data_IF_643299540928
#
_entry.id   IF_643299540928
#
_cell.length_a   1.000
_cell.length_b   1.000
_cell.length_c   1.000
_cell.angle_alpha   90.00
_cell.angle_beta   90.00
_cell.angle_gamma   90.00
#
_symmetry.space_group_name_H-M   'P 1'
#
loop_
_entity.id
_entity.type
_entity.pdbx_description
1 polymer ?
#
# COMPACT_ATOMS: atom_id res chain seq x y z
N UNK A 1 -22.74 -43.35 19.90
CA UNK A 1 -23.45 -42.54 20.37
C UNK A 1 -22.39 -41.23 19.83
N UNK A 2 -23.18 -40.33 18.65
CA UNK A 2 -22.59 -39.21 18.04
C UNK A 2 -22.55 -38.09 18.83
N UNK A 3 -21.14 -37.38 18.96
CA UNK A 3 -21.43 -36.51 19.16
C UNK A 3 -20.57 -35.13 18.54
N UNK A 4 -21.35 -34.22 17.89
CA UNK A 4 -21.08 -32.90 17.78
C UNK A 4 -19.31 -32.52 17.04
N UNK A 5 -19.01 -32.77 15.90
CA UNK A 5 -17.71 -32.29 14.97
C UNK A 5 -18.51 -31.00 14.87
N UNK A 6 -18.08 -29.51 16.01
CA UNK A 6 -18.58 -28.39 16.19
C UNK A 6 -17.20 -28.07 14.96
N UNK A 7 -17.78 -27.24 13.69
CA UNK A 7 -16.88 -26.74 12.65
C UNK A 7 -16.75 -25.15 13.33
N UNK A 8 -15.78 -25.11 13.66
CA UNK A 8 -14.91 -23.54 14.35
C UNK A 8 -14.66 -22.56 12.81
N UNK A 9 -15.23 -21.88 12.69
CA UNK A 9 -14.71 -21.04 11.29
C UNK A 9 -14.05 -20.03 11.82
N UNK A 10 -12.51 -20.56 12.55
CA UNK A 10 -11.53 -19.04 12.30
C UNK A 10 -10.66 -19.55 12.04
N UNK A 11 -10.45 -19.35 10.66
CA UNK A 11 -9.01 -19.51 9.98
C UNK A 11 -8.63 -18.80 8.56
N UNK A 12 -8.90 -17.21 8.68
CA UNK A 12 -8.12 -16.48 7.77
C UNK A 12 -7.28 -16.27 8.55
N UNK A 13 -6.09 -16.59 8.08
CA UNK A 13 -5.23 -16.29 7.93
C UNK A 13 -4.52 -15.15 7.35
N UNK A 14 -4.19 -13.84 8.13
CA UNK A 14 -3.77 -12.41 7.68
C UNK A 14 -3.10 -12.72 6.18
N UNK A 15 -2.99 -12.56 5.35
CA UNK A 15 -2.86 -12.50 3.84
C UNK A 15 -2.87 -11.69 3.09
N UNK A 16 -2.47 -10.21 3.00
CA UNK A 16 -2.95 -9.48 1.79
C UNK A 16 -3.67 -9.82 0.91
N UNK A 17 -4.83 -8.60 1.10
CA UNK A 17 -6.32 -9.18 -0.24
C UNK A 17 -5.56 -10.11 -1.44
N UNK A 18 -5.79 -10.59 -1.50
CA UNK A 18 -5.61 -11.53 -2.72
C UNK A 18 -6.01 -10.26 -4.13
N UNK A 19 -5.09 -10.36 -5.43
CA UNK A 19 -5.43 -9.69 -6.31
C UNK A 19 -6.60 -9.50 -6.67
N UNK A 20 -7.12 -11.14 -6.43
CA UNK A 20 -8.84 -10.75 -6.54
C UNK A 20 -9.55 -10.19 -5.60
N UNK A 21 -9.27 -10.11 -4.80
CA UNK A 21 -9.81 -9.13 -3.99
C UNK A 21 -9.77 -7.63 -3.74
N UNK A 22 -8.82 -7.44 -4.45
CA UNK A 22 -7.94 -6.09 -4.67
C UNK A 22 -9.34 -5.47 -5.63
N UNK A 23 -8.53 -6.52 -7.02
CA UNK A 23 -9.97 -6.36 -7.87
C UNK A 23 -11.26 -6.16 -7.90
N UNK A 24 -11.76 -7.17 -6.81
CA UNK A 24 -13.24 -7.07 -6.07
C UNK A 24 -13.45 -6.08 -5.74
N UNK A 25 -12.90 -5.42 -4.74
CA UNK A 25 -13.13 -3.39 -4.27
C UNK A 25 -12.99 -2.50 -5.39
N UNK A 26 -11.77 -2.75 -6.27
CA UNK A 26 -11.94 -1.32 -7.26
C UNK A 26 -13.35 -1.58 -8.02
N UNK A 27 -13.26 -2.57 -8.70
CA UNK A 27 -14.51 -3.06 -9.62
C UNK A 27 -16.35 -3.01 -8.75
N UNK A 28 -16.02 -2.73 -7.67
CA UNK A 28 -17.15 -2.36 -6.74
C UNK A 28 -17.40 -0.79 -6.69
N UNK A 29 -16.48 -0.33 -6.08
CA UNK A 29 -16.20 0.99 -6.14
C UNK A 29 -17.18 1.56 -7.56
N UNK A 30 -16.12 1.51 -8.45
CA UNK A 30 -16.67 1.55 -10.05
C UNK A 30 -17.81 1.47 -10.62
N UNK A 31 -17.99 0.19 -10.18
CA UNK A 31 -19.77 0.02 -10.23
C UNK A 31 -20.84 0.59 -9.78
N UNK A 32 -20.73 0.11 -8.16
CA UNK A 32 -21.23 1.54 -7.65
C UNK A 32 -21.07 2.90 -8.21
N UNK A 33 -20.54 3.03 -8.24
CA UNK A 33 -20.16 5.02 -8.82
C UNK A 33 -21.16 4.72 -9.86
N UNK A 34 -21.05 3.93 -11.13
CA UNK A 34 -21.35 4.04 -12.55
C UNK A 34 -22.74 4.01 -12.57
N UNK A 35 -23.17 2.90 -11.67
CA UNK A 35 -24.82 2.92 -11.16
C UNK A 35 -25.68 3.84 -10.73
N UNK A 36 -24.99 5.07 -9.74
CA UNK A 36 -25.30 5.69 -8.82
C UNK A 36 -25.21 7.07 -10.05
N UNK A 37 -23.90 7.62 -10.83
CA UNK A 37 -24.24 8.30 -11.82
C UNK A 37 -25.31 8.09 -12.72
N UNK A 38 -25.73 6.74 -13.35
CA UNK A 38 -26.71 6.59 -14.43
C UNK A 38 -28.01 6.84 -14.15
N UNK A 39 -28.53 6.37 -12.27
CA UNK A 39 -29.73 6.26 -11.93
C UNK A 39 -29.52 8.05 -11.70
N UNK A 40 -28.54 8.69 -11.33
CA UNK A 40 -28.94 10.60 -11.44
C UNK A 40 -29.28 11.04 -12.23
N UNK A 41 -28.61 10.56 -13.89
CA UNK A 41 -28.57 11.16 -15.05
C UNK A 41 -29.85 10.49 -15.44
N UNK A 42 -30.44 9.54 -14.79
CA UNK A 42 -32.03 9.12 -15.41
C UNK A 42 -32.97 10.40 -14.57
N UNK A 43 -33.13 10.16 -13.33
CA UNK A 43 -33.77 11.62 -12.53
C UNK A 43 -33.70 12.68 -13.19
N UNK A 44 -32.63 13.27 -13.38
CA UNK A 44 -32.14 14.24 -14.22
C UNK A 44 -33.40 14.45 -15.77
N UNK A 45 -32.95 13.49 -16.48
CA UNK A 45 -33.77 13.43 -17.99
C UNK A 45 -35.24 13.16 -17.19
N UNK A 46 -35.63 12.59 -16.14
CA UNK A 46 -37.18 12.06 -16.22
C UNK A 46 -37.98 13.96 -15.83
N UNK A 47 -37.18 14.57 -14.84
CA UNK A 47 -37.92 15.94 -14.67
C UNK A 47 -37.71 16.62 -15.27
N UNK A 48 -36.77 17.20 -16.47
CA UNK A 48 -36.63 17.64 -17.58
C UNK A 48 -37.83 17.37 -18.78
N UNK A 49 -38.44 16.47 -18.26
CA UNK A 49 -39.64 16.13 -19.07
C UNK A 49 -41.11 16.31 -18.85
N UNK A 50 -40.99 16.08 -17.50
CA UNK A 50 -42.15 16.45 -16.81
C UNK A 50 -42.54 18.37 -16.65
N UNK A 51 -41.32 18.88 -16.82
CA UNK A 51 -41.15 20.38 -16.95
C UNK A 51 -41.89 20.48 -18.31
N UNK A 52 -41.68 19.63 -19.19
CA UNK A 52 -42.07 19.94 -20.68
C UNK A 52 -43.52 19.87 -20.83
N UNK A 53 -43.84 18.83 -20.10
CA UNK A 53 -45.04 18.29 -20.43
C UNK A 53 -45.98 19.28 -19.63
N UNK A 54 -45.50 19.80 -18.22
CA UNK A 54 -46.32 20.93 -17.67
C UNK A 54 -46.57 21.98 -17.98
N UNK A 55 -44.57 22.36 -18.88
CA UNK A 55 -45.33 23.92 -19.51
C UNK A 55 -46.37 23.91 -20.66
N UNK A 56 -46.41 22.23 -21.75
CA UNK A 56 -47.31 22.51 -22.32
C UNK A 56 -48.89 22.55 -21.97
N UNK A 57 -49.36 21.90 -20.66
CA UNK A 57 -50.70 22.19 -20.38
C UNK A 57 -50.90 23.74 -19.56
N UNK A 58 -49.66 24.20 -19.13
CA UNK A 58 -49.30 26.01 -18.73
C UNK A 58 -49.49 26.17 -19.93
N UNK A 59 -49.19 26.34 -21.15
CA UNK A 59 -49.99 26.73 -22.34
C UNK A 59 -51.30 26.87 -22.79
N UNK A 60 -51.82 25.63 -22.98
CA UNK A 60 -53.08 25.18 -23.30
C UNK A 60 -53.99 26.23 -22.15
N UNK A 61 -53.89 25.90 -20.90
CA UNK A 61 -54.86 26.80 -20.08
C UNK A 61 -54.48 28.33 -20.21
N UNK A 62 -53.40 28.79 -20.55
CA UNK A 62 -53.26 30.32 -21.12
C UNK A 62 -54.11 30.38 -22.54
N UNK A 63 -53.74 29.19 -23.14
CA UNK A 63 -54.67 29.22 -24.71
C UNK A 63 -56.26 29.64 -24.34
N UNK A 64 -56.60 28.82 -23.35
CA UNK A 64 -58.24 29.02 -22.91
C UNK A 64 -58.67 29.91 -22.38
N UNK A 65 -57.87 30.72 -21.69
CA UNK A 65 -58.06 31.88 -21.33
C UNK A 65 -58.15 33.57 -22.06
N UNK A 66 -57.71 33.21 -23.31
CA UNK A 66 -57.85 34.07 -23.83
C UNK A 66 -58.54 34.54 -25.07
N UNK A 67 -59.91 33.59 -24.67
CA UNK A 67 -61.19 33.98 -25.00
C UNK A 67 -61.65 35.33 -24.92
N UNK A 68 -62.49 35.80 -25.61
CA UNK A 68 -62.68 37.19 -25.63
C UNK A 68 -64.27 37.60 -24.53
N UNK A 69 -64.64 36.32 -23.91
CA UNK A 69 -65.84 36.77 -22.71
C UNK A 69 -64.85 36.49 -21.15
N UNK A 70 -63.79 35.98 -21.08
CA UNK A 70 -63.24 35.64 -20.01
C UNK A 70 -62.49 37.28 -19.53
N UNK A 71 -63.23 37.59 -18.05
CA UNK A 71 -62.58 38.80 -17.09
C UNK A 71 -61.11 38.54 -16.62
N UNK A 72 -60.99 40.13 -16.64
CA UNK A 72 -59.21 40.42 -16.59
C UNK A 72 -59.32 39.69 -14.86
N UNK A 73 -59.39 39.58 -14.24
CA UNK A 73 -60.22 38.93 -12.83
C UNK A 73 -60.01 37.16 -12.79
N UNK A 74 -60.62 36.64 -13.99
CA UNK A 74 -60.38 35.39 -14.01
C UNK A 74 -58.98 35.02 -14.30
N UNK A 75 -58.39 35.61 -15.46
CA UNK A 75 -56.60 35.72 -15.62
C UNK A 75 -55.95 35.68 -14.29
N UNK A 76 -56.25 36.59 -13.38
CA UNK A 76 -55.24 36.70 -12.14
C UNK A 76 -55.81 35.57 -11.48
N UNK A 77 -57.37 35.57 -11.23
CA UNK A 77 -57.72 34.16 -10.31
C UNK A 77 -56.49 32.96 -10.73
N UNK A 78 -56.50 32.53 -11.79
CA UNK A 78 -55.98 31.26 -12.61
C UNK A 78 -54.23 31.79 -12.30
N UNK A 79 -53.93 32.89 -12.52
CA UNK A 79 -52.75 33.04 -12.29
C UNK A 79 -52.26 32.93 -10.82
N UNK A 80 -52.80 33.19 -9.74
CA UNK A 80 -52.83 32.88 -8.13
C UNK A 80 -52.70 31.71 -8.34
N UNK A 81 -54.09 30.72 -8.69
CA UNK A 81 -54.31 29.26 -8.29
C UNK A 81 -53.11 28.53 -8.84
N UNK A 82 -53.18 28.34 -10.38
CA UNK A 82 -52.30 27.42 -11.30
C UNK A 82 -50.80 27.69 -11.39
N UNK A 83 -50.41 28.98 -11.20
CA UNK A 83 -49.09 29.69 -11.81
C UNK A 83 -48.22 29.11 -10.15
N UNK A 84 -49.22 29.53 -9.01
CA UNK A 84 -48.40 29.22 -7.52
C UNK A 84 -47.86 27.87 -7.46
N UNK A 85 -48.55 26.82 -8.49
CA UNK A 85 -47.69 25.28 -7.94
C UNK A 85 -47.07 25.31 -8.91
N UNK A 86 -46.28 26.33 -10.03
CA UNK A 86 -45.00 26.22 -10.47
C UNK A 86 -44.16 26.33 -9.91
N UNK A 87 -43.30 25.39 -10.27
CA UNK A 87 -41.98 24.91 -9.57
C UNK A 87 -40.56 25.73 -10.61
N UNK A 88 -40.82 26.19 -11.62
CA UNK A 88 -39.52 26.38 -12.24
C UNK A 88 -39.54 28.04 -12.58
N UNK A 89 -38.63 28.59 -13.02
CA UNK A 89 -38.98 30.04 -13.52
C UNK A 89 -39.45 30.30 -14.75
N UNK A 90 -40.50 31.66 -14.93
CA UNK A 90 -41.35 32.03 -15.91
C UNK A 90 -41.44 33.02 -16.11
N UNK A 91 -41.62 33.11 -17.33
CA UNK A 91 -41.64 34.99 -17.90
C UNK A 91 -42.99 34.85 -18.99
N UNK A 92 -43.81 35.21 -18.74
CA UNK A 92 -44.68 36.13 -19.95
C UNK A 92 -44.12 37.04 -20.70
N UNK A 93 -44.34 36.87 -22.03
CA UNK A 93 -43.92 38.68 -22.59
C UNK A 93 -45.45 38.44 -24.28
N UNK A 94 -45.20 39.86 -24.57
CA UNK A 94 -46.28 39.95 -25.31
C UNK A 94 -45.74 39.38 -26.63
N UNK A 95 -45.92 39.82 -27.84
CA UNK A 95 -45.63 39.04 -29.02
C UNK A 95 -44.17 40.12 -29.98
N UNK A 96 -43.93 41.87 -28.99
CA UNK A 96 -42.78 42.57 -28.75
C UNK A 96 -41.66 41.88 -28.10
N UNK A 97 -41.85 40.58 -27.36
CA UNK A 97 -40.81 40.43 -26.45
C UNK A 97 -40.71 41.33 -25.14
N UNK A 98 -41.75 42.17 -24.81
CA UNK A 98 -42.15 42.93 -23.37
C UNK A 98 -42.77 41.89 -22.42
N UNK A 99 -42.18 41.82 -20.93
CA UNK A 99 -42.28 41.08 -20.15
C UNK A 99 -43.73 41.45 -19.81
N UNK A 100 -44.56 40.73 -19.69
CA UNK A 100 -45.89 41.13 -19.12
C UNK A 100 -45.94 40.62 -17.54
N UNK A 101 -45.87 39.19 -17.07
CA UNK A 101 -46.28 38.71 -15.98
C UNK A 101 -44.58 37.92 -15.81
N UNK A 102 -44.63 37.51 -14.55
CA UNK A 102 -43.11 36.80 -14.17
C UNK A 102 -42.98 35.83 -12.77
N UNK A 103 -42.39 35.06 -12.94
CA UNK A 103 -42.22 34.39 -11.26
C UNK A 103 -41.04 33.37 -10.87
N UNK A 104 -40.78 33.27 -10.07
CA UNK A 104 -39.46 32.63 -9.86
C UNK A 104 -38.01 32.38 -10.38
N UNK A 105 -38.10 33.63 -10.93
CA UNK A 105 -36.65 34.65 -11.11
C UNK A 105 -35.31 34.74 -9.85
N UNK A 106 -35.69 35.95 -9.17
CA UNK A 106 -35.10 36.20 -8.18
C UNK A 106 -35.96 36.65 -6.96
N UNK A 107 -35.81 36.62 -5.80
CA UNK A 107 -36.51 36.91 -4.60
C UNK A 107 -35.90 38.63 -4.54
N UNK A 108 -34.75 39.43 -5.29
CA UNK A 108 -34.78 40.54 -5.57
C UNK A 108 -35.62 41.28 -6.89
N UNK A 109 -35.98 40.07 -7.33
CA UNK A 109 -36.87 40.55 -8.85
C UNK A 109 -38.55 40.31 -8.48
N UNK A 110 -39.13 38.96 -7.43
CA UNK A 110 -40.49 38.43 -7.64
C UNK A 110 -41.05 38.99 -6.20
N UNK A 111 -40.18 39.77 -5.32
CA UNK A 111 -40.90 40.51 -4.13
C UNK A 111 -41.31 42.01 -4.51
N UNK A 112 -40.88 42.61 -5.49
CA UNK A 112 -41.39 44.06 -6.31
C UNK A 112 -42.62 43.81 -7.49
N UNK A 113 -43.64 44.53 -6.53
CA UNK A 113 -44.80 44.77 -7.28
C UNK A 113 -45.17 46.06 -8.40
N UNK A 114 -43.78 46.61 -8.33
CA UNK A 114 -44.02 47.62 -9.35
C UNK A 114 -42.96 47.25 -10.56
N UNK A 115 -43.78 47.10 -11.92
CA UNK A 115 -43.50 47.12 -13.07
C UNK A 115 -42.10 48.71 -13.57
N UNK A 116 -41.08 48.17 -12.50
CA UNK A 116 -40.09 49.76 -13.09
C UNK A 116 -38.87 49.68 -13.80
N UNK A 117 -38.35 50.56 -14.98
CA UNK A 117 -37.49 49.74 -15.52
C UNK A 117 -36.56 48.96 -15.46
N UNK A 118 -35.80 49.32 -14.09
CA UNK A 118 -34.54 48.82 -13.91
C UNK A 118 -35.05 47.38 -13.42
N UNK A 119 -36.35 46.90 -12.77
CA UNK A 119 -36.92 45.67 -12.54
C UNK A 119 -36.97 44.75 -14.20
N UNK A 120 -37.81 45.60 -14.91
CA UNK A 120 -37.65 45.17 -16.85
C UNK A 120 -36.63 44.52 -17.23
N UNK A 121 -35.36 45.39 -17.08
CA UNK A 121 -33.90 44.84 -17.65
C UNK A 121 -33.52 43.77 -16.84
N UNK A 122 -33.47 43.21 -15.40
CA UNK A 122 -33.21 42.47 -14.55
C UNK A 122 -34.36 40.72 -15.41
N UNK A 123 -35.51 41.36 -15.44
CA UNK A 123 -36.59 39.90 -16.10
C UNK A 123 -36.05 39.80 -17.54
N UNK A 124 -35.79 40.98 -18.52
CA UNK A 124 -35.20 40.65 -19.97
C UNK A 124 -34.35 40.04 -19.97
N UNK A 125 -33.42 40.26 -18.56
CA UNK A 125 -31.91 39.47 -18.67
C UNK A 125 -32.10 38.35 -18.37
N UNK A 126 -32.78 37.48 -17.38
CA UNK A 126 -33.70 36.27 -17.02
C UNK A 126 -33.88 35.68 -18.03
N UNK A 127 -34.78 36.35 -18.87
CA UNK A 127 -35.44 35.66 -19.93
C UNK A 127 -34.71 35.69 -21.16
N UNK A 128 -33.74 36.32 -21.62
CA UNK A 128 -32.27 35.87 -22.19
C UNK A 128 -31.81 34.73 -22.37
N UNK A 129 -31.38 34.31 -20.87
CA UNK A 129 -30.74 33.56 -20.38
C UNK A 129 -31.48 31.77 -20.14
N UNK A 130 -32.72 32.37 -20.03
CA UNK A 130 -34.12 30.86 -20.18
C UNK A 130 -33.75 30.66 -21.87
N UNK A 131 -33.87 31.59 -22.93
CA UNK A 131 -34.19 31.57 -24.01
C UNK A 131 -32.88 30.79 -24.78
N UNK A 132 -31.57 30.96 -24.15
CA UNK A 132 -29.87 30.31 -24.30
C UNK A 132 -30.40 29.07 -24.57
N UNK A 133 -31.07 28.43 -23.54
CA UNK A 133 -31.14 26.69 -23.05
C UNK A 133 -32.46 25.91 -23.73
N UNK A 134 -33.35 27.07 -24.12
CA UNK A 134 -34.57 26.12 -24.66
C UNK A 134 -35.33 27.69 -25.40
N UNK A 135 -36.18 27.35 -26.45
CA UNK A 135 -36.55 28.48 -27.21
C UNK A 135 -38.14 29.00 -26.47
N UNK A 136 -38.41 30.11 -26.49
CA UNK A 136 -39.71 30.35 -25.85
C UNK A 136 -41.07 29.71 -26.60
N UNK A 137 -42.00 28.89 -25.99
CA UNK A 137 -43.08 28.20 -26.48
C UNK A 137 -44.23 29.72 -26.82
N UNK A 138 -44.74 29.45 -28.01
CA UNK A 138 -45.33 30.66 -28.76
C UNK A 138 -46.96 29.80 -28.36
N UNK A 139 -47.95 31.23 -27.75
CA UNK A 139 -48.90 30.93 -27.25
C UNK A 139 -49.46 31.71 -28.46
N UNK A 140 -50.30 30.86 -29.59
CA UNK A 140 -51.26 31.09 -30.48
C UNK A 140 -52.91 31.48 -30.05
N UNK A 141 -53.40 32.53 -30.60
CA UNK A 141 -54.84 32.21 -30.54
C UNK A 141 -55.44 32.66 -31.73
N UNK A 142 -56.42 31.72 -32.47
CA UNK A 142 -56.86 32.10 -33.92
C UNK A 142 -55.76 32.13 -34.97
N UNK A 143 -54.90 31.51 -34.48
CA UNK A 143 -53.68 31.65 -35.66
C UNK A 143 -52.48 32.93 -35.09
N UNK A 144 -53.09 33.75 -34.60
CA UNK A 144 -51.81 34.82 -34.20
C UNK A 144 -51.46 34.47 -33.28
N UNK A 145 -50.23 35.26 -33.45
CA UNK A 145 -49.44 35.20 -31.85
C UNK A 145 -49.55 36.08 -31.05
N UNK A 146 -49.96 35.64 -29.62
CA UNK A 146 -50.37 36.56 -28.55
C UNK A 146 -49.61 37.15 -27.60
N UNK A 147 -49.05 35.89 -27.29
CA UNK A 147 -48.10 36.02 -25.98
C UNK A 147 -46.44 34.64 -26.60
N UNK A 148 -45.65 34.97 -25.56
CA UNK A 148 -44.48 34.35 -25.68
C UNK A 148 -44.48 33.78 -24.06
N UNK A 149 -44.22 32.13 -23.92
CA UNK A 149 -44.25 32.00 -22.73
C UNK A 149 -42.78 31.53 -22.87
N UNK A 150 -41.84 32.06 -21.94
CA UNK A 150 -40.28 31.80 -21.77
C UNK A 150 -40.61 30.70 -20.31
N UNK A 151 -39.43 29.76 -19.81
CA UNK A 151 -39.41 28.96 -18.96
C UNK A 151 -37.56 28.79 -18.48
N UNK A 152 -37.48 28.85 -17.66
CA UNK A 152 -36.16 28.36 -17.15
C UNK A 152 -36.13 26.23 -16.47
N UNK A 153 -34.74 25.62 -15.99
CA UNK A 153 -34.71 24.39 -15.88
C UNK A 153 -35.40 24.62 -13.93
N UNK A 154 -35.80 23.87 -13.62
CA UNK A 154 -36.19 23.72 -12.55
C UNK A 154 -35.09 23.93 -11.08
N UNK A 155 -35.05 24.40 -10.14
CA UNK A 155 -33.72 25.18 -9.54
C UNK A 155 -32.95 23.68 -8.86
N UNK A 156 -33.68 22.56 -8.43
CA UNK A 156 -33.02 21.05 -8.45
C UNK A 156 -32.28 20.25 -9.34
N UNK A 157 -32.54 20.72 -10.91
CA UNK A 157 -32.02 20.20 -11.80
C UNK A 157 -30.28 20.84 -11.49
N UNK A 158 -29.91 22.45 -11.37
CA UNK A 158 -28.63 23.45 -11.22
C UNK A 158 -28.56 22.36 -9.96
N UNK A 159 -28.77 22.38 -9.18
CA UNK A 159 -28.26 21.34 -7.66
C UNK A 159 -27.60 19.92 -8.00
N UNK A 160 -28.55 19.36 -8.59
CA UNK A 160 -28.38 17.93 -8.72
C UNK A 160 -27.26 17.79 -10.42
N UNK A 161 -26.92 18.70 -11.21
CA UNK A 161 -25.84 18.80 -12.13
C UNK A 161 -24.69 18.43 -11.50
N UNK A 162 -24.53 18.93 -10.77
CA UNK A 162 -23.25 19.18 -9.70
C UNK A 162 -22.63 17.78 -9.18
N UNK A 163 -24.03 16.56 -9.07
CA UNK A 163 -23.69 15.68 -7.89
C UNK A 163 -22.47 14.80 -8.46
N UNK A 164 -22.24 14.45 -9.86
CA UNK A 164 -21.30 13.08 -10.27
C UNK A 164 -19.97 13.90 -9.85
N UNK A 165 -20.04 14.93 -9.74
CA UNK A 165 -18.64 15.82 -9.24
C UNK A 165 -18.39 15.28 -7.98
N UNK A 166 -19.16 15.78 -6.86
CA UNK A 166 -19.69 15.05 -5.19
C UNK A 166 -19.04 13.76 -5.60
N UNK A 167 -19.52 13.00 -6.19
CA UNK A 167 -19.28 11.43 -6.22
C UNK A 167 -17.78 11.55 -6.35
N UNK A 168 -17.59 11.85 -7.81
CA UNK A 168 -16.44 11.36 -7.94
C UNK A 168 -14.89 11.73 -7.16
N UNK A 169 -15.22 13.06 -6.38
CA UNK A 169 -14.29 13.63 -5.67
C UNK A 169 -14.36 12.71 -3.96
N UNK A 170 -15.69 12.09 -3.52
CA UNK A 170 -15.76 11.13 -2.50
C UNK A 170 -15.31 9.69 -2.55
N UNK A 171 -14.89 9.44 -4.38
CA UNK A 171 -14.32 8.31 -4.61
C UNK A 171 -13.25 8.83 -5.08
N UNK A 172 -12.20 9.60 -5.05
CA UNK A 172 -11.15 10.02 -5.04
C UNK A 172 -10.39 10.42 -3.26
N UNK A 173 -11.33 10.20 -2.52
CA UNK A 173 -11.08 10.48 -1.21
C UNK A 173 -11.09 8.87 -0.28
N UNK A 174 -11.36 8.34 -1.13
CA UNK A 174 -11.52 7.30 -0.53
C UNK A 174 -10.49 6.28 -1.11
N UNK A 175 -10.06 6.27 -2.13
CA UNK A 175 -8.78 5.85 -3.38
C UNK A 175 -7.84 5.95 -2.54
N UNK A 176 -7.37 7.48 -2.02
CA UNK A 176 -6.46 8.34 -1.32
C UNK A 176 -5.94 7.74 -0.08
N UNK A 177 -7.27 7.70 0.68
CA UNK A 177 -7.26 6.84 1.65
C UNK A 177 -6.96 5.24 1.84
N UNK A 178 -7.43 4.65 1.50
CA UNK A 178 -6.67 3.13 0.88
C UNK A 178 -5.89 3.26 0.53
N UNK A 179 -5.15 4.10 -0.48
CA UNK A 179 -3.48 3.81 -0.79
C UNK A 179 -2.78 4.50 0.58
N UNK A 180 -3.23 5.74 1.30
CA UNK A 180 -2.40 5.89 2.41
C UNK A 180 -2.13 4.88 3.91
N UNK A 181 -3.05 4.60 3.71
CA UNK A 181 -3.73 3.39 4.81
C UNK A 181 -2.80 2.17 4.31
N UNK A 182 -3.21 1.26 3.02
CA UNK A 182 -2.06 0.73 2.85
C UNK A 182 -0.55 0.72 3.29
N UNK A 183 0.00 2.05 2.38
CA UNK A 183 1.57 2.40 2.39
C UNK A 183 1.59 2.22 3.77
N UNK A 184 0.98 2.77 4.85
CA UNK A 184 1.27 2.77 6.09
C UNK A 184 1.35 1.52 6.99
N UNK A 185 0.31 0.91 6.58
CA UNK A 185 0.67 -0.38 7.09
C UNK A 185 2.09 -1.39 6.62
N UNK A 186 2.26 -1.25 5.03
CA UNK A 186 3.61 -2.00 4.58
C UNK A 186 4.98 -1.27 5.44
N UNK A 187 4.92 0.12 5.40
CA UNK A 187 5.84 0.30 6.47
C UNK A 187 5.70 0.13 7.65
N UNK A 188 4.91 -0.62 8.41
CA UNK A 188 4.43 -0.77 9.92
C UNK A 188 5.22 -2.05 10.01
N UNK A 189 4.75 -2.88 9.11
CA UNK A 189 5.32 -4.56 8.85
C UNK A 189 7.47 -3.59 8.95
N UNK A 190 7.65 -3.53 8.22
CA UNK A 190 9.42 -2.87 8.48
C UNK A 190 9.77 -2.81 9.93
N UNK A 191 8.46 -1.96 10.39
CA UNK A 191 9.24 -1.60 12.22
C UNK A 191 9.51 -2.30 13.21
N UNK A 192 8.75 -3.88 12.77
CA UNK A 192 9.16 -4.92 13.49
C UNK A 192 10.28 -5.70 13.63
N UNK A 193 10.79 -6.11 12.78
CA UNK A 193 12.48 -6.30 12.25
C UNK A 193 13.42 -5.02 13.08
N UNK A 194 13.03 -3.79 13.32
CA UNK A 194 14.01 -2.68 13.68
C UNK A 194 13.80 -2.98 15.08
N UNK A 195 12.53 -3.34 15.84
CA UNK A 195 12.53 -3.49 17.06
C UNK A 195 12.68 -5.03 17.44
N UNK A 196 13.01 -5.94 16.52
CA UNK A 196 13.20 -7.13 17.44
C UNK A 196 14.46 -7.50 16.97
N UNK A 197 15.48 -6.84 16.33
CA UNK A 197 16.90 -6.65 15.50
C UNK A 197 17.90 -5.43 16.65
N UNK A 198 17.14 -4.27 17.33
CA UNK A 198 17.54 -3.88 18.48
C UNK A 198 17.74 -4.61 19.69
N UNK A 199 16.39 -5.45 20.02
CA UNK A 199 16.26 -6.58 20.74
C UNK A 199 17.65 -7.23 20.74
N UNK A 200 17.93 -8.21 19.41
CA UNK A 200 18.30 -8.85 19.25
C UNK A 200 20.23 -8.10 19.30
N UNK A 201 20.21 -6.89 19.09
CA UNK A 201 21.68 -6.42 19.15
C UNK A 201 21.96 -5.85 20.63
N UNK A 202 21.10 -5.56 21.43
CA UNK A 202 21.24 -5.43 22.96
C UNK A 202 21.46 -6.40 23.88
N UNK A 203 21.04 -7.75 22.99
CA UNK A 203 21.24 -8.95 23.72
C UNK A 203 22.77 -9.06 23.38
N UNK A 204 23.32 -9.42 22.25
CA UNK A 204 24.37 -9.67 21.78
C UNK A 204 25.74 -8.83 21.87
N UNK A 205 25.51 -6.95 22.58
CA UNK A 205 25.90 -6.42 22.54
C UNK A 205 26.09 -6.49 24.37
N UNK A 206 25.50 -6.88 25.26
CA UNK A 206 25.51 -7.41 26.53
C UNK A 206 26.47 -8.35 26.80
N UNK A 207 26.08 -9.46 26.39
CA UNK A 207 27.08 -10.38 26.44
C UNK A 207 28.55 -10.46 26.45
N UNK A 208 29.51 -9.99 25.83
CA UNK A 208 30.84 -9.18 25.42
C UNK A 208 30.85 -8.17 26.86
N UNK A 209 30.10 -7.06 26.65
CA UNK A 209 30.31 -6.54 27.96
C UNK A 209 30.31 -7.35 29.14
N UNK A 210 29.33 -7.67 29.71
CA UNK A 210 29.17 -8.72 30.77
C UNK A 210 30.91 -9.37 30.93
N UNK A 211 30.95 -10.02 29.99
CA UNK A 211 32.12 -10.40 29.98
C UNK A 211 33.74 -9.55 30.16
N UNK A 212 33.46 -8.19 29.93
CA UNK A 212 34.49 -6.98 29.82
C UNK A 212 34.61 -6.90 31.16
N UNK A 213 33.15 -6.86 32.31
CA UNK A 213 33.36 -6.42 33.64
C UNK A 213 33.45 -7.78 34.32
N UNK A 214 33.36 -8.65 34.01
CA UNK A 214 33.83 -9.85 34.45
C UNK A 214 35.58 -10.12 34.51
N UNK A 215 36.17 -9.81 33.08
CA UNK A 215 37.79 -9.63 32.97
C UNK A 215 38.23 -8.81 33.93
N UNK A 216 37.42 -7.35 33.73
CA UNK A 216 38.46 -6.17 34.75
C UNK A 216 38.04 -7.10 36.59
N UNK A 217 36.93 -7.58 37.03
CA UNK A 217 36.95 -7.67 37.97
C UNK A 217 37.62 -8.91 38.53
N UNK A 218 38.13 -9.91 37.44
CA UNK A 218 39.14 -10.72 38.28
C UNK A 218 40.42 -10.22 37.98
N UNK A 219 40.82 -9.07 37.40
CA UNK A 219 41.92 -8.79 37.14
C UNK A 219 42.04 -7.88 38.91
N UNK A 220 40.82 -7.26 39.36
CA UNK A 220 40.99 -6.58 40.37
C UNK A 220 41.28 -7.51 41.99
N UNK A 221 40.45 -8.61 41.94
CA UNK A 221 40.78 -9.54 42.50
C UNK A 221 41.94 -10.48 42.49
N UNK A 222 42.74 -10.56 41.26
CA UNK A 222 43.99 -10.76 41.56
C UNK A 222 44.98 -9.87 41.87
N UNK A 223 45.06 -8.67 41.57
CA UNK A 223 45.43 -7.42 42.42
C UNK A 223 45.22 -7.74 43.89
N UNK A 224 44.30 -7.36 44.51
CA UNK A 224 43.76 -7.78 45.61
C UNK A 224 44.68 -9.06 46.79
N UNK A 225 44.65 -9.97 45.99
CA UNK A 225 45.37 -11.03 46.28
C UNK A 225 46.76 -11.67 45.97
N UNK A 226 47.59 -10.19 45.51
CA UNK A 226 48.89 -10.30 44.88
C UNK A 226 49.26 -11.62 44.10
N UNK A 227 48.09 -12.09 43.17
CA UNK A 227 48.33 -13.23 42.33
C UNK A 227 48.31 -12.89 40.76
N UNK A 228 48.02 -11.43 40.66
CA UNK A 228 48.69 -10.87 39.52
C UNK A 228 50.29 -11.25 38.71
N UNK A 229 49.99 -12.18 37.89
CA UNK A 229 51.43 -12.18 37.65
C UNK A 229 51.37 -11.79 36.10
N UNK A 230 52.58 -11.38 35.59
CA UNK A 230 52.34 -10.76 34.51
C UNK A 230 51.95 -11.83 32.75
N UNK A 231 51.94 -12.82 33.37
CA UNK A 231 51.21 -13.90 32.51
C UNK A 231 49.42 -13.99 31.95
N UNK A 232 49.04 -14.02 33.93
CA UNK A 232 47.85 -13.39 34.04
C UNK A 232 47.05 -12.40 32.85
N UNK A 233 47.85 -11.39 33.26
CA UNK A 233 47.42 -9.95 32.51
C UNK A 233 47.58 -9.76 31.22
N UNK A 234 48.73 -10.70 30.14
CA UNK A 234 48.35 -10.85 29.36
C UNK A 234 47.38 -11.84 28.82
N UNK A 235 46.49 -12.68 29.40
CA UNK A 235 45.90 -13.65 28.94
C UNK A 235 44.58 -12.97 29.14
N UNK A 236 44.69 -12.45 30.13
CA UNK A 236 43.36 -11.90 30.72
C UNK A 236 43.15 -10.28 29.34
N UNK A 237 44.11 -9.56 29.15
CA UNK A 237 44.34 -8.54 27.97
C UNK A 237 44.18 -9.27 26.83
N UNK A 238 44.47 -10.65 26.38
CA UNK A 238 44.08 -11.13 25.44
C UNK A 238 42.61 -11.40 24.92
N UNK A 239 41.71 -11.43 25.92
CA UNK A 239 40.47 -11.95 26.21
C UNK A 239 39.97 -10.89 26.01
N UNK A 240 39.71 -9.69 26.48
CA UNK A 240 39.28 -8.27 26.45
C UNK A 240 39.47 -7.97 25.12
N UNK A 241 40.33 -8.41 24.96
CA UNK A 241 40.72 -7.65 23.21
C UNK A 241 39.72 -8.63 22.34
N UNK A 242 39.38 -9.88 22.49
CA UNK A 242 38.74 -10.59 21.67
C UNK A 242 37.36 -10.23 22.12
N UNK A 243 36.49 -10.10 23.47
CA UNK A 243 35.57 -9.68 23.37
C UNK A 243 35.09 -8.34 22.50
N UNK A 244 36.14 -6.83 22.92
CA UNK A 244 36.15 -5.79 22.42
C UNK A 244 35.60 -5.78 20.80
N UNK A 245 36.62 -6.65 20.24
CA UNK A 245 36.43 -6.85 18.28
C UNK A 245 35.30 -7.25 18.26
N UNK A 246 34.59 -8.34 19.18
CA UNK A 246 33.19 -8.88 19.44
C UNK A 246 32.52 -7.61 18.97
N UNK A 247 32.51 -6.93 20.37
CA UNK A 247 31.49 -5.76 20.32
C UNK A 247 31.76 -5.19 19.07
N UNK A 248 33.05 -4.63 18.48
CA UNK A 248 33.21 -3.32 17.54
C UNK A 248 32.42 -4.10 16.56
N UNK A 249 32.40 -5.62 16.39
CA UNK A 249 31.95 -6.13 14.98
C UNK A 249 30.28 -6.08 15.46
N UNK A 250 28.98 -6.02 15.60
CA UNK A 250 28.34 -6.31 16.69
C UNK A 250 27.70 -4.93 16.32
N UNK A 251 28.47 -3.78 16.79
CA UNK A 251 28.13 -2.50 16.55
C UNK A 251 28.25 -1.90 14.87
N UNK A 252 29.28 -2.21 14.39
CA UNK A 252 29.38 -2.11 12.86
C UNK A 252 28.24 -2.59 12.26
N UNK A 253 28.21 -3.95 12.54
CA UNK A 253 26.83 -4.42 11.64
C UNK A 253 25.34 -4.00 11.86
N UNK A 254 25.32 -3.49 13.08
CA UNK A 254 24.05 -2.77 13.56
C UNK A 254 24.18 -1.38 12.89
N UNK A 255 24.94 -0.77 12.75
CA UNK A 255 25.27 0.68 11.74
C UNK A 255 25.00 0.83 10.45
N UNK A 256 25.56 -0.11 9.72
CA UNK A 256 25.11 -0.84 8.43
C UNK A 256 23.87 -0.85 7.86
N UNK A 257 22.85 -1.66 8.56
CA UNK A 257 21.63 -1.54 8.14
C UNK A 257 20.90 -0.59 8.17
N UNK A 258 20.74 0.62 9.26
CA UNK A 258 20.71 2.19 9.14
C UNK A 258 21.01 2.40 7.96
N UNK A 259 21.84 2.85 7.08
CA UNK A 259 22.29 3.00 6.18
C UNK A 259 22.10 2.71 4.81
N UNK A 260 22.42 3.03 3.31
CA UNK A 260 22.55 2.41 2.42
C UNK A 260 24.12 1.68 2.40
N UNK A 261 24.34 0.63 2.14
CA UNK A 261 25.74 -0.25 2.42
C UNK A 261 26.13 0.20 1.09
N UNK A 262 27.56 0.52 0.62
CA UNK A 262 28.27 0.71 -0.44
C UNK A 262 28.60 -1.00 -1.10
N UNK A 263 28.44 -0.89 -2.38
CA UNK A 263 28.41 -2.03 -3.05
C UNK A 263 29.82 -2.49 -3.97
N UNK A 264 31.00 -3.35 -3.95
CA UNK A 264 31.90 -3.35 -4.93
C UNK A 264 32.30 -4.49 -5.42
N UNK A 265 32.53 -4.73 -6.20
CA UNK A 265 33.35 -5.76 -7.28
C UNK A 265 33.73 -6.46 -5.66
N UNK A 266 33.61 -7.56 -5.80
CA UNK A 266 34.20 -8.65 -4.49
C UNK A 266 34.37 -10.26 -5.49
N UNK A 267 35.67 -10.97 -4.88
CA UNK A 267 35.51 -12.19 -5.14
C UNK A 267 34.51 -13.01 -4.41
N UNK A 268 33.37 -13.22 -4.69
CA UNK A 268 32.62 -13.98 -3.36
C UNK A 268 32.90 -15.41 -3.10
N UNK A 269 34.10 -16.26 -3.92
CA UNK A 269 34.34 -17.13 -3.54
C UNK A 269 35.43 -17.38 -2.34
N UNK A 270 35.69 -16.14 -2.25
CA UNK A 270 36.51 -15.78 -0.65
C UNK A 270 36.07 -16.04 -0.07
N UNK A 271 34.82 -14.60 0.15
CA UNK A 271 34.09 -14.88 0.74
C UNK A 271 32.91 -15.69 1.37
N UNK A 272 32.41 -16.70 0.64
CA UNK A 272 32.23 -18.15 1.21
C UNK A 272 33.34 -18.99 1.82
N UNK A 273 34.87 -18.89 1.24
CA UNK A 273 36.10 -19.86 1.50
C UNK A 273 36.03 -19.40 3.07
N UNK A 274 36.51 -17.97 3.16
CA UNK A 274 36.21 -17.30 4.98
C UNK A 274 34.93 -17.96 5.52
N UNK A 275 34.18 -17.54 5.12
CA UNK A 275 32.65 -17.88 5.66
C UNK A 275 32.75 -19.63 6.45
N UNK A 276 33.09 -20.62 5.52
CA UNK A 276 33.30 -21.90 5.69
C UNK A 276 34.43 -22.58 6.51
N UNK A 277 35.26 -21.78 6.35
CA UNK A 277 36.56 -21.93 7.47
C UNK A 277 36.61 -21.45 8.69
N UNK A 278 35.64 -20.44 8.98
CA UNK A 278 35.59 -19.72 10.44
C UNK A 278 34.62 -20.33 11.23
N UNK A 279 33.82 -21.45 10.60
CA UNK A 279 32.47 -22.47 11.28
C UNK A 279 33.73 -23.78 11.02
N UNK A 280 34.44 -24.25 10.07
CA UNK A 280 35.15 -25.61 10.37
C UNK A 280 35.92 -25.21 11.56
N UNK A 281 36.59 -24.19 11.65
CA UNK A 281 37.80 -24.18 13.09
C UNK A 281 37.00 -24.82 14.23
N UNK A 282 35.70 -24.20 14.24
CA UNK A 282 34.69 -24.10 15.77
C UNK A 282 33.85 -25.37 15.81
N UNK A 283 33.91 -26.54 14.70
CA UNK A 283 33.41 -27.88 15.19
C UNK A 283 34.35 -28.45 16.29
N UNK A 284 33.65 -29.83 16.78
CA UNK A 284 34.77 -30.53 17.13
C UNK A 284 35.73 -31.41 17.15
N UNK A 285 36.90 -31.18 17.16
CA UNK A 285 38.16 -31.56 16.53
C UNK A 285 38.13 -33.42 16.07
N UNK A 286 37.88 -33.44 17.52
CA UNK A 286 37.33 -35.04 18.25
C UNK A 286 36.24 -36.27 17.91
N UNK A 287 36.12 -36.80 16.85
CA UNK A 287 35.35 -37.54 16.82
C UNK A 287 34.85 -37.39 15.09
N UNK A 288 33.73 -38.32 14.89
CA UNK A 288 33.14 -37.83 13.76
C UNK A 288 31.93 -36.75 14.21
N UNK A 289 32.41 -35.53 14.03
CA UNK A 289 31.38 -34.49 13.83
C UNK A 289 31.14 -34.38 13.00
N UNK A 290 29.70 -33.28 13.07
CA UNK A 290 29.62 -32.83 11.70
C UNK A 290 30.50 -32.06 10.48
N UNK A 291 30.22 -32.39 9.37
CA UNK A 291 31.56 -32.15 8.28
C UNK A 291 30.47 -30.85 7.75
N UNK A 292 31.45 -29.81 7.27
CA UNK A 292 31.07 -28.34 6.75
C UNK A 292 32.02 -28.56 5.26
N UNK A 293 31.73 -28.91 4.13
CA UNK A 293 32.32 -28.63 3.10
C UNK A 293 31.92 -27.69 2.12
N UNK A 294 33.06 -27.66 0.96
CA UNK A 294 32.45 -26.47 0.43
C UNK A 294 32.73 -26.87 -1.16
N UNK A 295 31.89 -26.41 -2.53
CA UNK A 295 31.93 -27.20 -3.85
C UNK A 295 31.38 -25.46 -4.69
N UNK A 296 32.62 -25.00 -4.76
CA UNK A 296 32.70 -23.74 -5.57
C UNK A 296 32.67 -23.69 -6.58
N UNK A 297 32.02 -22.78 -8.18
CA UNK A 297 32.28 -22.76 -8.89
C UNK A 297 33.21 -21.47 -9.42
N UNK A 298 33.78 -21.70 -10.73
CA UNK A 298 34.39 -20.03 -11.08
C UNK A 298 32.84 -19.05 -11.00
N UNK A 299 33.10 -18.06 -10.33
CA UNK A 299 31.70 -17.36 -10.65
C UNK A 299 32.48 -15.87 -11.32
N UNK A 300 31.56 -15.03 -12.11
CA UNK A 300 31.49 -14.10 -12.12
C UNK A 300 31.46 -13.08 -11.29
N UNK A 301 32.16 -11.73 -11.27
CA UNK A 301 31.78 -10.86 -10.73
C UNK A 301 31.02 -10.36 -10.24
N UNK A 302 30.57 -10.17 -8.74
CA UNK A 302 29.23 -9.64 -8.39
C UNK A 302 29.70 -8.62 -7.52
N UNK A 303 28.70 -7.28 -7.15
CA UNK A 303 28.61 -6.07 -6.87
C UNK A 303 27.85 -6.68 -4.95
N UNK A 304 28.85 -6.36 -3.92
CA UNK A 304 28.56 -6.98 -2.72
C UNK A 304 28.95 -5.98 -1.76
N UNK A 305 28.67 -6.07 -0.75
CA UNK A 305 29.55 -5.59 0.43
C UNK A 305 29.57 -7.10 1.70
N UNK A 306 30.71 -6.99 1.11
CA UNK A 306 31.08 -8.35 1.91
C UNK A 306 31.12 -8.06 3.37
N UNK A 307 30.55 -7.66 4.00
CA UNK A 307 30.53 -7.72 5.92
C UNK A 307 29.45 -7.96 5.75
N UNK A 308 28.13 -7.42 5.46
CA UNK A 308 26.79 -7.88 5.52
C UNK A 308 26.74 -8.98 4.76
N UNK A 309 26.92 -9.72 3.41
CA UNK A 309 26.75 -10.83 2.56
C UNK A 309 27.84 -12.19 3.87
N UNK A 310 28.99 -11.93 4.25
CA UNK A 310 29.56 -12.82 5.03
C UNK A 310 28.53 -12.75 6.39
N UNK A 311 27.66 -12.01 6.51
CA UNK A 311 26.87 -12.03 8.03
C UNK A 311 25.03 -12.55 7.14
N UNK A 312 24.99 -12.84 5.92
CA UNK A 312 24.23 -13.44 5.30
C UNK A 312 24.34 -15.24 5.56
N UNK A 313 25.85 -15.49 5.23
CA UNK A 313 26.11 -16.57 5.30
C UNK A 313 26.93 -17.18 6.50
N UNK A 314 26.87 -16.25 7.83
CA UNK A 314 26.54 -16.48 8.99
C UNK A 314 25.09 -17.37 9.71
N UNK A 315 24.72 -16.49 9.48
CA UNK A 315 23.45 -16.63 9.66
C UNK A 315 22.56 -17.99 8.94
N UNK A 316 22.81 -18.28 8.10
CA UNK A 316 22.36 -19.30 6.93
C UNK A 316 23.50 -20.70 7.47
N UNK A 317 24.81 -20.65 7.67
CA UNK A 317 25.65 -21.62 8.46
C UNK A 317 25.48 -22.15 9.62
N UNK A 318 24.76 -21.25 10.70
CA UNK A 318 24.28 -21.33 11.80
C UNK A 318 23.29 -21.84 11.56
N UNK A 319 22.06 -21.43 11.38
CA UNK A 319 20.82 -22.18 11.35
C UNK A 319 21.11 -23.57 10.51
N UNK A 320 21.90 -24.54 9.58
CA UNK A 320 22.05 -25.48 9.32
C UNK A 320 22.98 -26.39 10.37
N UNK A 321 23.98 -25.60 10.60
CA UNK A 321 24.92 -26.13 12.13
C UNK A 321 23.50 -26.53 13.09
N UNK A 322 22.89 -25.97 13.49
CA UNK A 322 22.04 -26.18 13.48
C UNK A 322 20.33 -26.79 14.21
N UNK A 323 20.36 -27.46 12.77
CA UNK A 323 19.32 -28.36 12.48
C UNK A 323 20.12 -29.77 12.06
N UNK A 324 21.39 -30.10 11.72
CA UNK A 324 21.96 -31.33 11.99
C UNK A 324 21.99 -31.66 13.09
N UNK A 325 22.71 -33.08 12.62
CA UNK A 325 22.80 -33.92 14.09
C UNK A 325 24.66 -33.62 14.34
N UNK A 326 24.44 -33.65 15.60
CA UNK A 326 26.00 -33.20 16.23
C UNK A 326 26.97 -34.05 15.31
N UNK A 327 27.49 -35.14 14.94
CA UNK A 327 27.99 -36.19 14.88
C UNK A 327 27.88 -36.47 13.63
N UNK A 328 26.86 -36.67 12.74
CA UNK A 328 26.46 -37.30 10.93
C UNK A 328 25.61 -36.17 10.76
N UNK A 329 26.16 -34.70 11.01
CA UNK A 329 25.36 -33.95 9.88
C UNK A 329 26.80 -33.19 9.12
N UNK A 330 26.31 -33.33 7.72
CA UNK A 330 26.70 -32.48 6.61
C UNK A 330 25.85 -31.42 6.21
N UNK A 331 27.26 -30.31 5.92
CA UNK A 331 26.54 -29.11 5.79
C UNK A 331 27.34 -28.89 4.36
N UNK A 332 26.84 -28.47 2.96
CA UNK A 332 27.48 -28.29 1.91
C UNK A 332 26.76 -26.57 1.60
N UNK A 333 27.94 -25.71 1.58
CA UNK A 333 27.91 -24.67 0.39
C UNK A 333 28.90 -24.44 -0.42
N UNK A 334 27.75 -24.38 -1.94
CA UNK A 334 28.04 -24.76 -3.09
C UNK A 334 27.73 -23.50 -3.84
N UNK A 335 28.07 -23.14 -5.20
CA UNK A 335 28.04 -22.28 -6.07
C UNK A 335 28.36 -22.57 -7.14
N UNK A 336 27.62 -21.61 -7.87
CA UNK A 336 27.33 -21.40 -9.65
C UNK A 336 26.81 -20.44 -10.36
N UNK A 337 26.40 -20.42 -11.75
CA UNK A 337 25.91 -19.73 -12.38
C UNK A 337 24.44 -20.27 -13.24
N UNK A 338 23.53 -19.27 -13.26
CA UNK A 338 22.41 -19.87 -13.56
C UNK A 338 22.49 -19.76 -15.29
N UNK A 339 21.83 -20.15 -16.23
CA UNK A 339 21.90 -20.30 -17.36
C UNK A 339 21.87 -19.37 -18.08
N UNK A 340 22.75 -18.30 -18.98
CA UNK A 340 22.86 -17.70 -19.61
C UNK A 340 23.56 -16.49 -19.12
N UNK A 341 24.24 -16.80 -17.44
CA UNK A 341 25.16 -16.47 -17.30
C UNK A 341 25.02 -14.56 -16.50
N UNK A 342 23.56 -14.48 -16.52
CA UNK A 342 23.28 -12.98 -15.54
C UNK A 342 23.26 -13.44 -14.47
N UNK A 343 22.88 -14.56 -13.81
CA UNK A 343 23.19 -14.33 -12.04
C UNK A 343 24.29 -15.70 -11.45
N UNK A 344 24.43 -15.18 -10.26
CA UNK A 344 25.59 -16.16 -9.88
C UNK A 344 24.18 -16.58 -8.28
N UNK A 345 24.69 -17.73 -8.21
CA UNK A 345 23.53 -18.33 -7.35
C UNK A 345 24.55 -19.50 -5.97
N UNK A 346 24.33 -19.51 -5.06
CA UNK A 346 24.69 -19.65 -4.04
C UNK A 346 23.64 -20.70 -2.76
N UNK A 347 24.07 -21.86 -2.89
CA UNK A 347 23.32 -23.09 -1.85
C UNK A 347 23.89 -23.34 -0.89
N UNK A 348 23.14 -23.15 0.69
CA UNK A 348 23.35 -24.13 1.60
C UNK A 348 22.89 -25.34 2.17
N UNK A 349 23.51 -26.63 1.70
CA UNK A 349 22.52 -27.64 1.72
C UNK A 349 22.62 -27.89 3.01
N UNK A 350 21.66 -28.71 3.78
CA UNK A 350 22.07 -29.22 5.25
C UNK A 350 21.25 -30.88 4.78
N UNK A 351 21.62 -32.02 5.51
CA UNK A 351 20.56 -32.93 6.02
C UNK A 351 20.24 -33.51 7.16
N UNK A 352 20.02 -31.66 8.01
CA UNK A 352 19.38 -31.80 9.48
C UNK A 352 17.57 -32.18 8.77
N UNK A 353 17.22 -31.79 10.10
CA UNK A 353 15.97 -32.40 10.55
C UNK A 353 14.62 -31.57 9.68
N UNK A 354 15.03 -30.94 8.69
CA UNK A 354 14.22 -30.22 7.52
C UNK A 354 13.20 -28.83 8.26
N UNK A 355 12.18 -28.76 7.55
CA UNK A 355 11.54 -27.23 7.96
C UNK A 355 9.96 -28.00 7.35
N UNK A 356 9.13 -28.03 8.75
CA UNK A 356 7.64 -28.93 8.27
C UNK A 356 6.81 -27.89 7.55
N UNK A 357 6.18 -28.63 6.18
CA UNK A 357 5.66 -28.15 5.22
C UNK A 357 4.75 -26.92 5.97
N UNK A 358 3.89 -26.61 6.54
CA UNK A 358 3.69 -25.65 7.37
C UNK A 358 3.74 -24.58 7.78
N UNK A 359 5.06 -24.36 7.97
CA UNK A 359 6.28 -23.69 8.61
C UNK A 359 7.09 -22.79 7.43
N UNK A 360 7.31 -24.17 6.33
CA UNK A 360 8.09 -23.01 5.07
C UNK A 360 7.80 -21.53 4.33
N UNK A 361 6.21 -21.91 4.61
CA UNK A 361 5.76 -19.96 4.17
C UNK A 361 5.98 -19.30 5.05
N UNK A 362 6.71 -19.20 6.50
CA UNK A 362 6.76 -18.24 7.34
C UNK A 362 8.06 -18.39 7.58
N UNK A 363 8.91 -19.45 7.34
CA UNK A 363 10.52 -19.49 7.88
C UNK A 363 11.27 -17.81 7.37
N UNK A 364 10.59 -16.96 7.00
CA UNK A 364 11.51 -15.43 6.38
C UNK A 364 10.35 -13.81 7.23
N UNK A 365 9.57 -14.96 7.82
CA UNK A 365 8.40 -14.23 8.61
C UNK A 365 8.85 -13.56 9.81
N UNK A 366 9.39 -11.69 10.44
CA UNK A 366 10.16 -11.35 11.16
C UNK A 366 9.31 -12.07 12.46
N UNK A 367 10.16 -12.15 13.27
CA UNK A 367 9.79 -13.13 14.66
C UNK A 367 9.55 -14.99 14.62
N UNK A 368 9.59 -15.01 13.12
CA UNK A 368 9.35 -16.69 13.17
C UNK A 368 11.02 -17.44 13.74
N UNK A 369 10.67 -18.54 14.63
CA UNK A 369 11.32 -18.97 15.15
C UNK A 369 10.86 -20.24 15.77
N UNK A 370 11.95 -21.67 15.74
CA UNK A 370 11.05 -22.99 16.44
C UNK A 370 11.90 -22.76 17.49
N UNK A 371 13.10 -22.23 18.33
CA UNK A 371 14.00 -22.40 18.74
C UNK A 371 13.35 -21.93 20.49
N UNK A 372 13.99 -22.22 21.66
CA UNK A 372 13.43 -21.89 22.56
C UNK A 372 14.10 -20.44 23.19
N UNK A 373 15.02 -20.42 22.84
CA UNK A 373 16.05 -19.27 22.47
C UNK A 373 16.45 -18.24 21.11
N UNK A 374 15.97 -17.25 20.82
CA UNK A 374 16.55 -16.63 19.72
C UNK A 374 15.20 -16.19 19.05
N UNK A 375 15.32 -14.38 18.89
CA UNK A 375 14.25 -13.46 18.50
C UNK A 375 13.71 -14.00 16.71
N UNK A 376 14.13 -15.11 15.93
CA UNK A 376 13.72 -15.55 14.96
C UNK A 376 13.72 -14.54 13.78
N UNK A 377 15.25 -13.38 14.07
CA UNK A 377 15.37 -12.30 12.90
C UNK A 377 16.25 -13.08 11.82
N UNK A 378 17.22 -14.02 11.56
CA UNK A 378 18.19 -14.06 11.38
C UNK A 378 17.94 -14.02 9.67
N UNK A 379 16.76 -15.01 9.15
CA UNK A 379 16.22 -15.34 7.99
C UNK A 379 15.94 -14.04 7.79
N UNK A 380 15.01 -13.12 8.28
CA UNK A 380 14.34 -12.06 7.49
C UNK A 380 15.95 -11.03 7.60
N UNK A 381 16.49 -10.81 8.34
CA UNK A 381 17.78 -9.93 8.27
C UNK A 381 18.65 -10.48 6.64
N UNK A 382 18.59 -11.78 6.43
CA UNK A 382 19.44 -12.61 5.48
C UNK A 382 19.14 -12.14 4.29
N UNK A 383 17.35 -12.33 4.41
CA UNK A 383 16.53 -11.82 2.67
C UNK A 383 16.83 -10.44 2.72
N UNK A 384 16.89 -9.31 4.32
CA UNK A 384 16.44 -8.16 3.76
C UNK A 384 17.70 -7.57 3.42
N UNK A 385 19.01 -8.30 3.91
CA UNK A 385 20.59 -7.69 2.48
C UNK A 385 20.57 -8.33 1.68
N UNK A 386 20.18 -9.52 1.39
CA UNK A 386 20.34 -10.01 -0.12
C UNK A 386 19.14 -9.20 -1.10
N UNK A 387 17.70 -8.99 -0.95
CA UNK A 387 16.98 -8.40 -1.75
C UNK A 387 17.42 -6.92 -1.68
N UNK A 388 17.48 -6.37 -0.71
CA UNK A 388 16.67 -4.51 -0.93
C UNK A 388 18.15 -4.12 -0.82
N UNK A 389 19.32 -4.78 -0.40
CA UNK A 389 20.74 -3.86 -0.54
C UNK A 389 21.63 -4.43 -1.88
N UNK A 390 21.31 -5.92 -2.06
CA UNK A 390 22.24 -6.50 -3.02
C UNK A 390 21.63 -7.13 -4.53
N UNK A 391 20.06 -6.60 -4.52
CA UNK A 391 19.05 -6.64 -5.73
C UNK A 391 19.01 -7.94 -5.69
N UNK A 392 19.39 -9.12 -4.95
CA UNK A 392 19.42 -11.02 -4.99
C UNK A 392 17.89 -11.22 -4.78
N UNK A 393 17.76 -12.07 -4.63
CA UNK A 393 16.87 -13.19 -4.13
C UNK A 393 17.56 -14.25 -3.19
N UNK A 394 16.67 -14.69 -2.04
CA UNK A 394 17.20 -15.64 -1.17
C UNK A 394 15.41 -16.35 -0.47
N UNK A 395 15.68 -17.41 -0.99
CA UNK A 395 14.67 -18.58 -1.18
C UNK A 395 14.40 -19.54 -0.43
N UNK A 396 13.70 -20.28 -0.05
CA UNK A 396 13.93 -21.96 0.13
C UNK A 396 13.40 -22.73 -0.62
N UNK A 397 14.70 -23.33 -1.29
CA UNK A 397 14.59 -24.15 -2.62
C UNK A 397 14.12 -25.56 -2.34
N UNK A 398 14.34 -26.34 -1.53
CA UNK A 398 13.91 -27.18 -0.81
C UNK A 398 13.72 -27.71 0.54
N UNK A 399 12.92 -28.28 0.87
CA UNK A 399 12.91 -28.86 2.55
C UNK A 399 12.33 -30.18 2.91
N UNK A 400 13.16 -31.07 3.58
CA UNK A 400 12.34 -32.41 3.49
C UNK A 400 12.35 -32.84 5.26
N UNK A 401 11.46 -32.77 5.76
CA UNK A 401 11.66 -32.97 7.00
C UNK A 401 12.40 -34.33 7.34
N UNK A 402 13.17 -34.57 8.36
CA UNK A 402 14.38 -35.43 8.71
C UNK A 402 15.28 -35.68 7.24
N UNK A 403 15.00 -34.94 6.53
CA UNK A 403 16.43 -35.23 5.23
C UNK A 403 16.91 -34.44 4.69
N UNK A 404 17.01 -33.14 4.05
CA UNK A 404 17.33 -31.87 4.00
C UNK A 404 16.87 -30.51 4.10
N UNK A 405 17.65 -29.59 3.82
CA UNK A 405 17.29 -28.30 3.59
C UNK A 405 17.96 -27.50 2.74
N UNK A 406 17.65 -26.84 1.76
CA UNK A 406 18.64 -25.98 0.56
C UNK A 406 17.76 -25.05 0.84
N UNK A 407 18.52 -23.72 1.30
CA UNK A 407 19.36 -22.31 1.02
C UNK A 407 19.33 -21.99 -0.04
N UNK A 408 18.84 -20.67 -1.24
CA UNK A 408 19.63 -20.55 -2.22
C UNK A 408 19.34 -18.98 -2.06
N UNK A 409 20.80 -18.67 -2.80
CA UNK A 409 20.42 -16.84 -2.97
C UNK A 409 21.02 -16.96 -4.12
N UNK A 410 20.27 -16.29 -5.12
CA UNK A 410 20.68 -15.56 -6.48
C UNK A 410 21.06 -14.24 -6.21
N UNK A 411 22.35 -13.54 -6.97
CA UNK A 411 22.10 -12.48 -7.16
C UNK A 411 22.92 -12.10 -8.72
N UNK A 412 22.32 -10.74 -9.35
CA UNK A 412 22.84 -10.31 -10.32
C UNK A 412 24.26 -10.12 -10.44
N UNK A 413 24.86 -11.01 -12.22
CA UNK A 413 26.29 -10.30 -12.09
C UNK A 413 26.25 -9.26 -12.93
N UNK A 414 27.32 -8.52 -12.44
CA UNK A 414 27.96 -7.03 -12.92
C UNK A 414 28.48 -7.23 -14.33
N UNK A 415 27.91 -5.96 -14.72
CA UNK A 415 27.92 -5.90 -16.48
C UNK A 415 29.57 -5.48 -17.27
N UNK A 416 29.81 -5.04 -15.70
CA UNK A 416 30.78 -3.88 -16.11
C UNK A 416 31.93 -3.71 -16.66
N UNK A 417 32.33 -5.24 -17.43
CA UNK A 417 33.41 -6.26 -18.36
C UNK A 417 33.47 -5.17 -19.99
N UNK A 418 32.52 -4.51 -20.38
CA UNK A 418 32.09 -4.43 -21.47
C UNK A 418 32.74 -3.18 -21.94
N UNK A 419 33.56 -2.01 -21.23
CA UNK A 419 33.28 -0.96 -21.64
C UNK A 419 35.49 -0.63 -21.60
N UNK A 420 36.29 -1.39 -21.27
CA UNK A 420 37.43 -0.87 -21.39
C UNK A 420 37.92 -1.90 -22.81
N UNK A 421 37.77 -1.70 -23.47
CA UNK A 421 38.38 -2.61 -24.73
C UNK A 421 38.93 -1.24 -25.79
#
# INVERSE_FOLDING_TARGET
MGLFRKKNPEFYGHYGASLFYRAFLLFGVIGITFVFITYTQDVILRLKEEETQNVEVYARLYQALINPEASTSDIDLIFETIIQKARFPMVFSDSAGNPQNWRLLDRSIDTVTAKTPEVLVKVKKAMDEMDRHRPPKEIRYQGQLVLLFHYGDHPIVNRLRWMPYVELALVAIFIISGYVGFRNIKRSEQRHIWVGMAKETAHQLGTPLSSLMGWVELLRTQNEEGKNTPEVIREVAGRMEADLKRLEKVANRFGQIGSMPELKPVDLNAILSESVAYFKQRLPRQGNGAVLRENLSTLPPVEVNGELFGWVLENLIKNALEAVDPKLGVIEVSSGTEEGGKRAWIRVTDNGKGIPSGAQKRVFNPGFTTKKRGWGLGLTLAKRIVEEYHKGRLYLEESMPNVRTVFTITLPVSNKHEDKG
#
